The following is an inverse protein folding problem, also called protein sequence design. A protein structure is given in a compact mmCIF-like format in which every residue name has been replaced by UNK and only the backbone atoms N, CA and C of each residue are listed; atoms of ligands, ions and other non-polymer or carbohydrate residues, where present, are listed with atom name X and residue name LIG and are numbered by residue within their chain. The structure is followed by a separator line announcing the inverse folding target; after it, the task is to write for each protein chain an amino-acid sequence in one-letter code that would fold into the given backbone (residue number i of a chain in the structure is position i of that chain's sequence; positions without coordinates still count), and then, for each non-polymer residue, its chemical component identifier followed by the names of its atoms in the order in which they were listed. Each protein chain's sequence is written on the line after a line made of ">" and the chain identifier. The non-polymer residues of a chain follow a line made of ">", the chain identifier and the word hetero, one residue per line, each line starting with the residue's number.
data_IF_749529311051
#
_entry.id   IF_749529311051
#
_cell.length_a   1.000
_cell.length_b   1.000
_cell.length_c   1.000
_cell.angle_alpha   90.00
_cell.angle_beta   90.00
_cell.angle_gamma   90.00
#
_symmetry.space_group_name_H-M   'P 1'
#
loop_
_entity.id
_entity.type
_entity.pdbx_description
1 polymer ?
#
# COMPACT_ATOMS: atom_id res chain seq x y z
N UNK A 1 20.63 0.56 -14.33
CA UNK A 1 20.47 1.24 -13.02
C UNK A 1 19.00 1.12 -12.12
N UNK A 2 19.09 0.95 -11.08
CA UNK A 2 18.30 1.71 -10.39
C UNK A 2 16.92 2.28 -10.42
N UNK A 3 15.61 2.01 -10.22
CA UNK A 3 14.48 2.57 -10.94
C UNK A 3 14.39 3.59 -9.53
N UNK A 4 13.55 4.57 -9.90
CA UNK A 4 13.19 5.42 -8.91
C UNK A 4 11.69 4.94 -8.03
N UNK A 5 10.91 4.34 -8.37
CA UNK A 5 9.86 4.13 -7.67
C UNK A 5 9.65 2.67 -8.22
N UNK A 6 9.52 1.77 -7.35
CA UNK A 6 8.78 0.32 -7.02
C UNK A 6 6.90 0.07 -7.24
N UNK A 7 6.15 0.28 -8.22
CA UNK A 7 4.33 0.23 -7.76
C UNK A 7 4.32 -1.26 -7.38
N UNK A 8 3.74 -1.57 -6.43
CA UNK A 8 3.66 -3.12 -5.70
C UNK A 8 2.00 -2.93 -6.21
N UNK A 9 1.56 -4.21 -6.61
CA UNK A 9 0.14 -4.39 -7.14
C UNK A 9 -0.27 -5.49 -6.74
N UNK A 10 -0.82 -6.12 -5.72
CA UNK A 10 -1.54 -7.02 -5.33
C UNK A 10 -2.72 -7.11 -6.59
N UNK A 11 -2.92 -8.37 -7.33
CA UNK A 11 -4.01 -7.90 -8.26
C UNK A 11 -4.71 -9.15 -8.44
N UNK A 12 -6.08 -9.58 -8.73
CA UNK A 12 -6.94 -10.38 -8.57
C UNK A 12 -8.13 -9.82 -10.24
N UNK A 13 -8.01 -8.79 -10.93
CA UNK A 13 -8.24 -7.94 -12.04
C UNK A 13 -7.32 -8.09 -13.16
N UNK A 14 -7.04 -9.27 -13.89
CA UNK A 14 -5.99 -9.47 -14.62
C UNK A 14 -6.37 -8.39 -16.04
N UNK A 15 -7.36 -7.94 -16.23
CA UNK A 15 -8.11 -7.25 -17.47
C UNK A 15 -7.75 -5.71 -16.94
N UNK A 16 -7.61 -5.81 -15.97
CA UNK A 16 -7.22 -3.89 -15.65
C UNK A 16 -5.87 -3.27 -15.93
N UNK A 17 -5.20 -4.59 -15.89
CA UNK A 17 -3.63 -4.25 -15.80
C UNK A 17 -3.11 -3.64 -16.61
N UNK A 18 -3.60 -3.72 -18.67
CA UNK A 18 -3.04 -2.79 -19.28
C UNK A 18 -3.10 -1.89 -19.08
N UNK A 19 -4.38 -1.44 -18.77
CA UNK A 19 -5.12 0.14 -18.72
C UNK A 19 -4.61 0.90 -17.54
N UNK A 20 -4.25 -0.20 -16.11
CA UNK A 20 -3.43 0.50 -15.19
C UNK A 20 -2.04 0.66 -15.71
N UNK A 21 -1.19 0.24 -16.61
CA UNK A 21 0.20 0.33 -16.59
C UNK A 21 0.06 1.45 -17.89
N UNK A 22 -0.68 1.64 -18.49
CA UNK A 22 -1.01 3.05 -19.20
C UNK A 22 -1.08 4.47 -18.21
N UNK A 23 -1.70 4.05 -17.31
CA UNK A 23 -1.80 5.06 -16.28
C UNK A 23 -0.76 5.41 -15.51
N UNK A 24 -0.10 4.49 -15.06
CA UNK A 24 1.53 4.47 -14.53
C UNK A 24 2.42 4.98 -15.35
N UNK A 25 2.42 5.01 -16.51
CA UNK A 25 3.06 5.69 -17.31
C UNK A 25 2.72 7.24 -17.61
N UNK A 26 1.67 7.78 -17.33
CA UNK A 26 1.30 9.23 -16.80
C UNK A 26 1.27 9.33 -15.70
N UNK A 27 1.45 8.51 -14.94
CA UNK A 27 1.71 9.18 -13.59
C UNK A 27 3.36 9.60 -13.19
N UNK A 28 3.91 8.71 -13.93
CA UNK A 28 5.40 8.97 -13.80
C UNK A 28 6.20 9.12 -14.99
N UNK A 29 6.14 9.89 -15.66
CA UNK A 29 6.88 10.99 -17.04
C UNK A 29 7.96 11.26 -16.95
N UNK A 30 8.63 11.46 -15.68
CA UNK A 30 10.06 12.53 -15.42
C UNK A 30 10.78 11.70 -14.66
N UNK A 31 10.36 10.35 -14.07
CA UNK A 31 11.32 9.49 -13.41
C UNK A 31 11.29 7.77 -14.32
N UNK A 32 11.79 7.26 -13.17
CA UNK A 32 11.83 5.85 -13.66
C UNK A 32 10.73 4.60 -12.74
N UNK A 33 10.17 3.85 -13.36
CA UNK A 33 9.36 2.91 -12.39
C UNK A 33 9.68 1.45 -12.73
N UNK A 34 9.27 0.73 -11.86
CA UNK A 34 8.29 -0.84 -12.35
C UNK A 34 7.25 -0.97 -11.76
N UNK A 35 6.82 -2.01 -11.83
CA UNK A 35 5.58 -2.77 -11.61
C UNK A 35 5.54 -3.95 -10.91
N UNK A 36 5.28 -4.10 -9.87
CA UNK A 36 5.51 -5.32 -9.12
C UNK A 36 4.21 -5.96 -8.96
N UNK A 37 3.86 -7.12 -9.88
CA UNK A 37 2.39 -7.47 -9.46
C UNK A 37 2.59 -8.78 -8.67
N UNK A 38 1.45 -9.19 -8.03
CA UNK A 38 1.52 -10.60 -7.42
C UNK A 38 -0.03 -11.05 -7.48
N UNK A 39 -0.33 -11.89 -8.19
CA UNK A 39 -1.58 -12.45 -8.54
C UNK A 39 -1.70 -13.81 -8.69
N UNK A 40 -2.76 -14.28 -8.32
CA UNK A 40 -3.12 -15.71 -8.66
C UNK A 40 -3.34 -15.91 -9.86
N UNK A 41 -4.07 -15.01 -10.78
CA UNK A 41 -4.03 -15.53 -12.03
C UNK A 41 -3.01 -14.80 -12.82
N UNK A 42 -2.76 -15.49 -14.36
CA UNK A 42 -1.71 -15.30 -15.22
C UNK A 42 -2.03 -13.23 -15.42
N UNK A 43 -1.13 -12.61 -15.97
CA UNK A 43 -1.28 -11.42 -16.07
C UNK A 43 -1.44 -11.20 -17.94
N UNK A 44 -1.82 -10.40 -18.21
CA UNK A 44 -1.69 -10.21 -20.38
C UNK A 44 -0.22 -10.41 -20.81
N UNK A 45 0.12 -11.22 -21.66
CA UNK A 45 0.82 -11.65 -22.11
C UNK A 45 1.93 -10.41 -22.54
N UNK A 46 0.94 -9.07 -23.40
CA UNK A 46 2.07 -7.91 -23.38
C UNK A 46 2.74 -7.01 -22.59
N UNK A 47 2.39 -7.27 -21.02
CA UNK A 47 2.46 -7.00 -19.84
C UNK A 47 3.93 -7.58 -19.42
N UNK A 48 4.08 -8.93 -19.52
CA UNK A 48 4.92 -9.83 -19.30
C UNK A 48 6.31 -9.15 -20.47
N UNK A 49 6.46 -8.92 -21.58
CA UNK A 49 7.39 -8.36 -22.16
C UNK A 49 7.59 -7.01 -22.18
N UNK A 50 7.08 -6.74 -21.19
CA UNK A 50 7.62 -5.59 -20.60
C UNK A 50 8.85 -5.40 -19.35
N UNK A 51 9.97 -4.80 -19.74
CA UNK A 51 10.86 -4.46 -18.60
C UNK A 51 11.07 -4.41 -17.44
N UNK A 52 10.16 -3.04 -17.56
CA UNK A 52 9.85 -2.99 -15.97
C UNK A 52 8.58 -3.37 -15.51
N UNK A 53 8.14 -4.88 -15.55
CA UNK A 53 7.09 -5.52 -15.21
C UNK A 53 8.05 -6.53 -14.71
N UNK A 54 7.59 -7.13 -13.20
CA UNK A 54 7.96 -8.53 -12.26
C UNK A 54 6.49 -8.95 -11.68
N UNK A 55 6.43 -10.35 -12.11
CA UNK A 55 5.32 -10.89 -11.80
C UNK A 55 6.14 -12.02 -11.16
N UNK A 56 4.93 -12.07 -10.16
CA UNK A 56 4.47 -13.06 -8.72
C UNK A 56 3.64 -14.21 -8.93
N UNK A 57 3.20 -15.06 -9.17
CA UNK A 57 2.07 -16.01 -9.17
C UNK A 57 2.21 -16.12 -7.98
N UNK A 58 1.19 -16.01 -6.90
CA UNK A 58 0.49 -16.46 -5.57
C UNK A 58 -0.79 -16.36 -5.20
N UNK A 59 -1.11 -17.36 -4.11
CA UNK A 59 -2.47 -17.51 -3.43
C UNK A 59 -2.92 -16.49 -1.71
N UNK A 60 -1.66 -16.22 -1.49
CA UNK A 60 -1.39 -15.24 -0.43
C UNK A 60 -2.72 -14.41 -0.53
N UNK A 61 -3.59 -14.25 0.92
CA UNK A 61 -3.91 -13.14 0.68
C UNK A 61 -3.15 -11.79 0.36
N UNK A 62 -4.01 -10.60 0.54
CA UNK A 62 -3.91 -9.37 0.29
C UNK A 62 -2.28 -8.47 0.93
N UNK A 63 -2.46 -8.76 2.03
CA UNK A 63 -0.97 -8.42 3.12
C UNK A 63 -0.10 -9.39 2.97
N UNK A 64 0.02 -10.66 2.33
CA UNK A 64 0.96 -11.74 2.34
C UNK A 64 1.56 -11.32 0.75
N UNK A 65 0.41 -10.81 -0.02
CA UNK A 65 1.10 -10.57 -1.40
C UNK A 65 1.87 -9.47 -1.63
N UNK A 66 1.17 -8.55 -1.00
CA UNK A 66 1.91 -7.00 -0.84
C UNK A 66 3.46 -7.37 0.00
N UNK A 67 3.83 -8.15 0.97
CA UNK A 67 4.99 -8.17 1.14
C UNK A 67 5.73 -8.85 0.63
N UNK A 68 5.35 -10.23 -0.12
CA UNK A 68 5.82 -10.99 -1.26
C UNK A 68 6.70 -9.65 -2.23
N UNK A 69 5.29 -9.18 -2.89
CA UNK A 69 6.00 -8.45 -4.02
C UNK A 69 7.00 -7.28 -3.73
N UNK A 70 6.69 -6.53 -2.58
CA UNK A 70 7.59 -5.37 -1.85
C UNK A 70 9.49 -6.22 -1.60
N UNK A 71 9.36 -7.94 -1.78
CA UNK A 71 10.72 -8.48 -2.01
C UNK A 71 11.31 -8.26 -3.36
N UNK A 72 10.41 -8.39 -4.38
CA UNK A 72 11.14 -8.06 -5.34
C UNK A 72 10.97 -7.23 -5.51
N UNK A 73 11.00 -5.49 -4.97
CA UNK A 73 11.38 -4.16 -5.01
C UNK A 73 13.07 -4.08 -5.49
N UNK A 74 13.28 -3.38 -5.98
CA UNK A 74 14.83 -2.89 -6.33
C UNK A 74 14.42 -1.28 -6.40
N UNK A 75 13.94 -0.41 -6.31
CA UNK A 75 14.15 1.19 -6.63
C UNK A 75 14.16 1.82 -5.62
N UNK A 76 14.12 2.76 -5.58
CA UNK A 76 14.65 3.75 -4.36
C UNK A 76 13.47 3.94 -3.39
N UNK A 77 11.67 3.65 -4.11
CA UNK A 77 11.12 4.22 -3.27
C UNK A 77 10.09 2.95 -3.35
N UNK A 78 9.28 2.78 -2.97
CA UNK A 78 7.80 1.59 -2.60
C UNK A 78 6.34 2.65 -2.68
N UNK A 79 5.65 2.21 -3.82
CA UNK A 79 4.20 3.17 -3.95
C UNK A 79 3.19 1.81 -4.03
N UNK A 80 3.02 1.23 -2.62
CA UNK A 80 1.57 0.58 -2.27
C UNK A 80 -0.13 0.78 -3.40
N UNK A 81 -0.59 0.33 -4.17
CA UNK A 81 -1.63 0.24 -4.82
C UNK A 81 -2.55 -0.90 -5.23
N UNK A 82 -3.75 -0.69 -5.72
CA UNK A 82 -4.84 -1.96 -6.36
C UNK A 82 -5.41 -1.86 -6.91
N UNK A 83 -5.83 -3.09 -7.88
CA UNK A 83 -6.32 -3.01 -9.04
C UNK A 83 -7.62 -2.40 -9.52
N UNK A 84 -8.13 -2.10 -8.55
CA UNK A 84 -9.68 -1.45 -8.58
C UNK A 84 -9.61 -0.12 -8.78
N UNK A 85 -8.87 0.65 -9.53
CA UNK A 85 -8.61 2.10 -9.84
C UNK A 85 -7.47 2.37 -10.53
N UNK A 86 -6.94 3.57 -10.67
CA UNK A 86 -6.10 3.94 -11.63
C UNK A 86 -5.24 5.50 -11.03
N UNK A 87 -4.21 5.17 -11.38
CA UNK A 87 -2.95 6.14 -10.60
C UNK A 87 -3.40 7.84 -11.46
N UNK A 88 -3.52 8.76 -10.52
CA UNK A 88 -3.66 10.47 -11.71
C UNK A 88 -2.52 10.39 -12.28
N UNK A 89 -2.56 11.26 -13.16
CA UNK A 89 -1.20 11.69 -14.06
C UNK A 89 -0.54 12.58 -13.44
N UNK A 90 0.84 12.49 -13.28
CA UNK A 90 1.54 13.16 -12.50
C UNK A 90 1.52 13.03 -11.15
N UNK A 91 0.70 12.11 -10.52
CA UNK A 91 1.16 12.03 -9.10
C UNK A 91 2.39 11.64 -8.74
N UNK A 92 2.95 9.97 -9.16
CA UNK A 92 4.23 9.55 -8.58
C UNK A 92 5.13 10.70 -9.15
N UNK A 93 5.22 11.54 -10.14
CA UNK A 93 6.22 12.51 -10.11
C UNK A 93 6.48 13.60 -9.20
N UNK A 94 4.76 14.05 -8.51
CA UNK A 94 4.52 14.96 -7.67
C UNK A 94 5.50 14.31 -5.91
N UNK A 95 4.80 13.14 -5.77
CA UNK A 95 5.52 12.07 -4.56
C UNK A 95 6.88 11.85 -4.93
N UNK A 96 7.45 11.74 -5.62
CA UNK A 96 9.01 12.37 -5.48
C UNK A 96 9.57 13.62 -5.44
N UNK A 97 9.01 14.46 -6.23
CA UNK A 97 9.71 15.90 -6.12
C UNK A 97 8.70 16.59 -4.21
N UNK A 98 8.20 16.03 -3.63
CA UNK A 98 7.96 15.62 -2.16
C UNK A 98 8.77 15.42 -1.44
N UNK A 99 9.54 14.02 -2.24
CA UNK A 99 9.94 13.22 -1.02
C UNK A 99 11.53 14.00 -1.07
N UNK A 100 12.05 15.15 -2.06
CA UNK A 100 12.79 15.72 -1.90
C UNK A 100 12.99 16.59 -0.55
N UNK A 101 11.42 17.34 -0.14
CA UNK A 101 11.27 17.88 0.82
C UNK A 101 10.92 17.71 2.24
N UNK A 102 11.34 16.03 2.61
CA UNK A 102 10.86 15.34 4.09
C UNK A 102 11.94 14.56 4.09
N UNK A 103 11.80 14.23 5.50
CA UNK A 103 12.70 13.03 5.62
C UNK A 103 12.39 11.41 5.14
N UNK A 104 12.96 11.16 4.13
CA UNK A 104 12.69 9.77 3.79
C UNK A 104 13.19 9.00 4.34
N UNK A 105 13.92 9.16 5.35
CA UNK A 105 14.56 7.78 6.27
C UNK A 105 13.51 7.34 7.43
N UNK A 106 12.62 8.21 7.51
CA UNK A 106 11.74 8.35 8.95
C UNK A 106 9.74 8.92 7.99
N UNK A 107 9.76 9.10 7.23
CA UNK A 107 8.51 10.06 6.85
C UNK A 107 7.90 9.09 5.76
N UNK A 108 6.58 9.20 5.40
CA UNK A 108 5.87 8.68 4.56
C UNK A 108 4.77 9.46 3.85
N UNK A 109 4.72 9.20 2.71
CA UNK A 109 3.67 9.96 2.00
C UNK A 109 2.17 9.35 1.68
N UNK A 110 1.68 9.77 2.38
CA UNK A 110 -0.07 9.62 1.70
C UNK A 110 -0.42 9.81 0.55
N UNK A 111 -0.48 9.19 -0.50
CA UNK A 111 -1.39 9.70 -1.66
C UNK A 111 -2.89 9.54 -1.31
N UNK A 112 -3.31 10.48 -1.81
CA UNK A 112 -4.80 10.35 -1.22
C UNK A 112 -4.92 9.79 -2.73
N UNK A 113 -6.87 9.20 -2.17
CA UNK A 113 -7.48 8.99 -3.28
C UNK A 113 -8.95 9.28 -3.07
N UNK A 114 -9.93 9.54 -4.63
CA UNK A 114 -11.02 9.56 -4.54
C UNK A 114 -12.15 7.69 -4.83
N UNK A 115 -13.03 7.59 -4.23
CA UNK A 115 -13.38 6.75 -4.43
C UNK A 115 -14.97 7.11 -5.09
N UNK A 116 -15.23 6.00 -6.22
CA UNK A 116 -16.57 6.23 -7.17
C UNK A 116 -16.91 5.33 -7.56
N UNK A 117 -18.05 5.12 -8.09
CA UNK A 117 -18.38 4.72 -8.85
C UNK A 117 -17.10 4.62 -10.42
N UNK A 118 -16.58 3.94 -10.92
CA UNK A 118 -15.84 4.23 -11.98
C UNK A 118 -16.14 2.76 -12.92
N UNK A 119 -16.22 3.27 -14.83
CA UNK A 119 -16.12 2.39 -15.60
C UNK A 119 -14.66 2.35 -16.07
N UNK A 120 -13.58 1.50 -15.46
CA UNK A 120 -12.67 1.12 -15.38
C UNK A 120 -12.06 0.91 -16.91
N UNK A 121 -12.47 0.76 -18.01
CA UNK A 121 -12.30 0.20 -19.14
C UNK A 121 -12.81 2.12 -19.96
N UNK A 122 -13.65 2.86 -19.56
CA UNK A 122 -14.00 4.09 -20.13
C UNK A 122 -13.41 4.98 -19.57
N UNK A 123 -13.35 5.07 -18.28
CA UNK A 123 -12.80 5.81 -17.38
C UNK A 123 -14.36 7.16 -17.51
N UNK A 124 -15.12 6.64 -17.34
CA UNK A 124 -16.35 7.52 -17.11
C UNK A 124 -17.36 7.01 -15.34
N UNK A 125 -17.40 8.19 -14.98
CA UNK A 125 -17.82 7.92 -13.31
C UNK A 125 -19.24 7.77 -13.98
N UNK A 126 -19.88 6.39 -13.34
CA UNK A 126 -20.70 5.66 -13.66
C UNK A 126 -22.40 6.64 -12.87
N UNK A 127 -21.55 6.99 -11.64
CA UNK A 127 -22.68 7.96 -10.84
C UNK A 127 -21.55 8.90 -10.30
N UNK A 128 -21.43 9.74 -10.43
CA UNK A 128 -20.57 11.04 -9.75
C UNK A 128 -21.16 11.72 -8.55
N UNK A 129 -22.44 11.01 -8.08
CA UNK A 129 -23.43 11.20 -6.59
C UNK A 129 -22.61 10.06 -5.74
N UNK A 130 -22.00 9.15 -6.26
CA UNK A 130 -20.96 8.30 -5.22
C UNK A 130 -19.60 8.49 -5.46
N UNK A 131 -19.48 9.77 -5.56
CA UNK A 131 -17.83 9.73 -5.72
C UNK A 131 -17.42 10.42 -4.39
N UNK A 132 -16.68 9.66 -3.60
CA UNK A 132 -16.18 10.31 -2.24
C UNK A 132 -14.86 10.71 -2.48
N UNK A 133 -15.16 12.52 -2.49
CA UNK A 133 -13.65 12.75 -2.15
C UNK A 133 -13.16 12.55 -0.69
N UNK A 134 -11.85 11.81 -1.06
CA UNK A 134 -10.59 11.50 -0.23
C UNK A 134 -10.68 12.32 0.89
N UNK A 135 -10.58 13.63 0.40
CA UNK A 135 -10.52 14.76 1.87
C UNK A 135 -11.60 14.68 2.73
N UNK A 136 -12.70 15.16 1.94
CA UNK A 136 -13.85 15.06 2.76
C UNK A 136 -14.26 13.78 4.04
N UNK A 137 -13.77 13.03 2.92
CA UNK A 137 -14.30 11.43 3.48
C UNK A 137 -12.89 10.62 4.70
N UNK A 138 -11.76 10.80 4.41
CA UNK A 138 -10.75 10.35 4.93
C UNK A 138 -9.87 11.52 6.06
N UNK A 139 -10.39 13.14 5.74
CA UNK A 139 -9.82 14.21 6.73
C UNK A 139 -10.03 13.34 8.13
N UNK A 140 -11.11 13.47 8.19
CA UNK A 140 -11.64 12.49 9.99
C UNK A 140 -10.35 11.48 10.25
N UNK A 141 -9.88 11.05 9.62
CA UNK A 141 -9.47 9.42 9.49
C UNK A 141 -7.85 10.07 9.73
N UNK A 142 -7.74 11.45 8.49
CA UNK A 142 -6.46 11.31 9.10
C UNK A 142 -5.92 12.07 10.34
N UNK A 143 -7.13 12.86 11.10
CA UNK A 143 -7.02 13.32 12.27
C UNK A 143 -7.58 12.53 13.46
N UNK A 144 -7.95 11.23 12.95
CA UNK A 144 -7.61 10.24 14.57
C UNK A 144 -9.41 10.65 15.20
N UNK A 145 -9.89 10.38 13.82
CA UNK A 145 -11.75 10.45 14.33
C UNK A 145 -12.03 8.98 14.51
N UNK A 146 -11.22 8.22 14.40
CA UNK A 146 -11.43 6.49 14.77
C UNK A 146 -10.80 6.64 16.12
N UNK A 147 -10.76 7.81 16.61
CA UNK A 147 -10.67 7.73 17.89
C UNK A 147 -10.27 6.51 19.04
N UNK A 148 -9.07 6.27 19.10
CA UNK A 148 -8.67 5.04 19.47
C UNK A 148 -8.47 5.94 20.74
N UNK A 149 -8.61 4.78 21.84
CA UNK A 149 -8.53 5.46 22.87
C UNK A 149 -6.54 5.06 23.28
N UNK A 150 -5.79 6.24 23.84
CA UNK A 150 -4.73 6.21 24.10
C UNK A 150 -3.63 6.27 22.70
N UNK A 151 -4.22 6.71 21.84
CA UNK A 151 -3.34 6.96 20.79
C UNK A 151 -3.62 8.14 20.49
N UNK A 152 -2.13 8.82 20.07
CA UNK A 152 -2.04 10.18 18.88
C UNK A 152 -3.12 10.67 18.64
N UNK A 153 -4.05 11.28 18.79
CA UNK A 153 -4.93 12.02 17.97
C UNK A 153 -4.68 12.84 16.48
N UNK A 154 -3.48 13.18 16.58
CA UNK A 154 -2.63 14.03 15.04
C UNK A 154 -2.16 12.57 14.04
N UNK A 155 -2.47 11.19 14.73
CA UNK A 155 -1.85 10.26 13.96
C UNK A 155 -2.90 9.87 12.86
N UNK A 156 -1.86 10.10 11.28
CA UNK A 156 -2.93 9.60 10.24
C UNK A 156 -2.74 8.23 9.94
N UNK A 157 -3.99 7.75 9.40
CA UNK A 157 -4.31 6.71 8.73
C UNK A 157 -3.45 6.95 7.51
N UNK A 158 -3.44 6.05 6.65
CA UNK A 158 -2.72 5.60 5.14
C UNK A 158 -3.47 4.54 4.45
N UNK A 159 -4.24 4.64 3.47
CA UNK A 159 -4.34 3.10 2.37
C UNK A 159 -3.65 3.65 1.35
N UNK A 160 -2.45 4.42 0.94
CA UNK A 160 -2.06 4.43 -0.36
C UNK A 160 -0.50 4.90 -0.09
N UNK A 161 0.47 3.86 0.71
CA UNK A 161 1.18 5.09 0.71
C UNK A 161 2.64 4.85 -0.23
N UNK A 162 3.66 6.12 -0.19
CA UNK A 162 4.55 6.07 -1.17
C UNK A 162 5.83 6.51 -0.09
N UNK A 163 6.89 5.57 0.11
CA UNK A 163 7.89 5.68 0.99
C UNK A 163 9.47 5.32 0.24
N UNK A 164 10.32 5.56 1.58
CA UNK A 164 11.83 4.75 1.14
C UNK A 164 11.48 3.36 1.17
N UNK A 165 11.64 2.42 0.11
CA UNK A 165 11.76 1.33 0.13
C UNK A 165 13.19 0.81 1.41
N UNK A 166 14.34 1.50 1.66
CA UNK A 166 15.07 0.94 2.80
C UNK A 166 14.51 1.04 4.08
N UNK A 167 13.56 2.11 4.06
CA UNK A 167 12.55 2.30 5.36
C UNK A 167 11.52 1.72 5.68
N UNK A 168 10.91 1.21 4.57
CA UNK A 168 10.27 -0.26 4.68
C UNK A 168 10.53 -0.82 4.88
N UNK A 169 11.89 -1.41 4.49
CA UNK A 169 12.61 -3.21 4.88
C UNK A 169 12.90 -2.83 6.75
N UNK A 170 13.34 -1.45 6.76
CA UNK A 170 13.62 -1.20 8.48
C UNK A 170 12.89 -1.56 9.10
N UNK A 171 11.31 -1.05 8.76
CA UNK A 171 10.28 -1.22 9.58
C UNK A 171 9.79 -2.24 9.48
N UNK A 172 10.23 -2.74 9.19
CA UNK A 172 10.12 -4.76 8.84
C UNK A 172 8.59 -5.07 7.80
N UNK A 173 8.68 -3.87 7.07
CA UNK A 173 7.32 -4.10 5.61
C UNK A 173 6.13 -3.91 6.78
N UNK A 174 5.38 -4.71 5.99
CA UNK A 174 3.73 -5.06 6.80
C UNK A 174 3.50 -6.02 7.39
N UNK A 175 2.96 -6.17 8.25
CA UNK A 175 2.83 -7.04 9.59
C UNK A 175 1.98 -8.37 9.30
N UNK A 176 2.73 -8.89 8.87
CA UNK A 176 1.45 -10.81 7.96
C UNK A 176 1.00 -11.47 8.52
N UNK A 177 0.61 -10.84 10.12
CA UNK A 177 -0.58 -11.43 10.96
C UNK A 177 -1.49 -10.79 10.39
N UNK A 178 -1.60 -9.67 10.10
CA UNK A 178 -3.26 -9.19 8.86
C UNK A 178 -3.14 -10.26 7.80
N UNK A 179 -4.36 -10.27 7.53
CA UNK A 179 -5.31 -10.88 6.12
C UNK A 179 -5.54 -9.43 5.33
N UNK A 180 -6.09 -9.06 5.56
CA UNK A 180 -6.80 -7.69 5.16
C UNK A 180 -6.30 -6.21 4.89
N UNK A 181 -5.44 -6.15 3.96
CA UNK A 181 -4.49 -4.70 3.55
C UNK A 181 -4.90 -3.67 4.36
N UNK A 182 -6.26 -3.37 4.33
CA UNK A 182 -6.66 -1.96 5.19
C UNK A 182 -5.63 -1.96 6.59
N UNK A 183 -5.65 -2.84 7.97
CA UNK A 183 -5.04 -2.88 8.70
C UNK A 183 -3.69 -2.74 8.49
N UNK A 184 -3.16 -3.82 7.77
CA UNK A 184 -1.69 -3.61 7.46
C UNK A 184 -0.94 -2.27 7.17
N UNK A 185 -1.74 -1.40 6.42
CA UNK A 185 -1.38 -0.32 5.44
C UNK A 185 -1.63 0.98 6.92
N UNK A 186 -2.74 0.78 7.76
CA UNK A 186 -2.91 1.43 9.06
C UNK A 186 -1.82 1.23 10.06
N UNK A 187 -1.36 0.10 9.95
CA UNK A 187 -0.55 -0.29 10.90
C UNK A 187 0.84 0.18 10.97
N UNK A 188 1.17 0.05 9.22
CA UNK A 188 2.08 0.64 8.60
C UNK A 188 2.84 2.15 9.42
N UNK A 189 1.66 2.97 9.09
CA UNK A 189 1.36 4.31 8.98
C UNK A 189 1.73 5.03 10.74
N UNK A 190 0.94 4.09 11.25
CA UNK A 190 1.19 4.16 13.01
C UNK A 190 2.73 3.69 13.18
N UNK A 191 3.35 2.85 12.87
CA UNK A 191 4.58 2.41 13.25
C UNK A 191 5.28 3.34 12.90
N UNK A 192 5.15 4.18 11.92
CA UNK A 192 6.61 5.76 11.32
C UNK A 192 5.94 6.69 11.97
N UNK A 193 4.58 6.73 12.10
CA UNK A 193 4.27 7.86 13.47
C UNK A 193 4.80 7.88 14.83
N UNK A 194 4.85 6.09 15.01
CA UNK A 194 5.34 6.24 16.84
C UNK A 194 6.84 6.15 16.75
N UNK A 195 7.74 5.93 15.60
CA UNK A 195 8.75 5.86 15.38
C UNK A 195 9.37 7.24 15.09
N UNK A 196 8.61 8.63 15.48
CA UNK A 196 8.51 10.18 15.39
C UNK A 196 8.91 10.61 14.16
N UNK A 197 8.37 9.57 12.87
CA UNK A 197 8.08 10.09 11.46
C UNK A 197 6.82 11.08 11.44
N UNK A 198 6.79 11.75 10.25
CA UNK A 198 5.48 12.06 9.85
C UNK A 198 4.89 11.74 8.36
N UNK A 199 3.41 11.75 8.15
CA UNK A 199 2.52 11.36 7.35
C UNK A 199 2.30 12.34 6.50
N UNK A 200 2.67 12.62 5.51
CA UNK A 200 2.62 13.67 4.90
C UNK A 200 1.43 13.61 3.60
N UNK A 201 0.15 14.41 3.71
CA UNK A 201 -0.66 14.26 2.13
C UNK A 201 -0.11 14.59 0.92
N UNK A 202 -0.19 13.79 -0.11
CA UNK A 202 0.21 14.40 -1.34
C UNK A 202 -0.71 15.59 -1.84
N UNK A 203 -0.82 16.89 -2.42
CA UNK A 203 -1.71 18.07 -2.63
C UNK A 203 -2.34 17.69 -3.35
N UNK A 204 -2.60 16.84 -4.17
CA UNK A 204 -3.29 16.41 -4.79
C UNK A 204 -3.78 15.03 -4.53
N UNK A 205 -5.20 14.31 -5.20
CA UNK A 205 -5.32 13.29 -5.26
C UNK A 205 -4.63 12.23 -5.93
N UNK A 206 -4.07 11.38 -6.06
CA UNK A 206 -3.45 10.15 -6.37
C UNK A 206 -3.36 8.88 -6.85
N UNK A 207 -4.94 8.85 -6.69
CA UNK A 207 -5.34 7.79 -6.94
C UNK A 207 -6.87 7.46 -7.22
N UNK A 208 -7.87 7.02 -8.09
CA UNK A 208 -9.28 7.12 -8.52
C UNK A 208 -9.25 5.52 -8.22
N UNK A 209 -10.33 5.26 -7.00
CA UNK A 209 -10.28 3.81 -6.64
C UNK A 209 -12.18 3.60 -7.14
N UNK A 210 -11.86 2.33 -7.55
CA UNK A 210 -13.82 2.02 -8.36
C UNK A 210 -14.79 1.25 -7.16
N UNK A 211 -15.48 1.33 -6.71
CA UNK A 211 -16.27 0.62 -6.13
C UNK A 211 -17.39 0.34 -6.80
N UNK A 212 -17.54 -0.04 -7.96
CA UNK A 212 -18.67 -0.30 -8.61
C UNK A 212 -18.54 -1.91 -8.73
N UNK A 213 -17.86 -2.65 -8.64
CA UNK A 213 -17.73 -4.01 -8.39
C UNK A 213 -18.18 -5.06 -7.75
N UNK A 214 -19.36 -6.13 -8.15
CA UNK A 214 -19.36 -6.97 -7.48
C UNK A 214 -18.38 -8.26 -6.94
N UNK A 215 -16.88 -7.78 -7.07
CA UNK A 215 -15.83 -9.08 -6.98
C UNK A 215 -15.08 -8.30 -5.62
N UNK A 216 -15.85 -8.12 -5.06
CA UNK A 216 -14.91 -8.59 -3.38
C UNK A 216 -14.58 -9.63 -2.08
N UNK A 217 -15.33 -10.66 -2.96
CA UNK A 217 -15.10 -11.95 -2.90
C UNK A 217 -13.60 -12.47 -1.86
N UNK A 218 -12.49 -12.20 -2.46
CA UNK A 218 -11.39 -12.58 -2.15
C UNK A 218 -10.83 -11.34 -0.76
N UNK A 219 -11.17 -10.59 -0.38
CA UNK A 219 -11.51 -9.39 0.36
C UNK A 219 -12.61 -9.89 1.29
N UNK A 220 -13.62 -10.32 0.96
CA UNK A 220 -14.55 -10.39 2.04
C UNK A 220 -14.21 -11.89 2.93
N UNK A 221 -13.56 -13.04 1.86
CA UNK A 221 -12.48 -14.10 2.33
C UNK A 221 -11.83 -13.84 3.50
N UNK A 222 -10.78 -12.69 3.49
CA UNK A 222 -10.04 -12.10 4.26
C UNK A 222 -10.49 -11.72 5.51
N UNK A 223 -9.59 -12.59 6.87
CA UNK A 223 -10.35 -12.75 8.24
C UNK A 223 -9.79 -11.51 9.00
N UNK A 224 -10.90 -10.28 8.41
CA UNK A 224 -11.33 -8.53 8.66
C UNK A 224 -11.72 -8.94 10.28
N UNK A 225 -12.41 -10.00 10.63
CA UNK A 225 -12.90 -9.89 11.87
C UNK A 225 -11.67 -10.19 13.44
N UNK A 226 -10.33 -10.67 12.82
CA UNK A 226 -9.54 -11.24 13.58
C UNK A 226 -8.58 -9.87 13.27
N UNK A 227 -8.19 -9.42 12.38
CA UNK A 227 -7.93 -7.94 11.80
C UNK A 227 -7.81 -7.04 12.90
N UNK A 228 -8.93 -6.70 13.17
CA UNK A 228 -9.53 -5.96 13.88
C UNK A 228 -9.66 -6.04 14.99
N UNK A 229 -9.79 -6.84 15.62
CA UNK A 229 -9.58 -7.41 17.01
C UNK A 229 -7.99 -6.95 17.16
N UNK A 230 -6.75 -7.57 16.43
CA UNK A 230 -5.52 -7.54 17.01
C UNK A 230 -4.94 -6.11 16.32
N UNK A 231 -5.92 -5.31 15.82
CA UNK A 231 -5.52 -3.71 15.39
C UNK A 231 -6.25 -3.11 16.58
N UNK A 232 -7.37 -3.23 17.39
CA UNK A 232 -7.42 -2.78 18.69
C UNK A 232 -6.92 -2.88 19.92
N UNK A 233 -6.58 -4.17 19.64
CA UNK A 233 -5.52 -4.62 20.99
C UNK A 233 -4.00 -3.87 21.12
N UNK A 234 -3.63 -3.91 19.87
CA UNK A 234 -2.51 -3.09 19.57
C UNK A 234 -2.80 -1.19 19.96
N UNK A 235 -3.13 -1.45 19.56
CA UNK A 235 -3.77 0.43 19.52
C UNK A 235 -5.23 0.94 20.61
N UNK A 236 -6.05 0.53 20.85
CA UNK A 236 -7.20 1.14 21.89
C UNK A 236 -7.15 0.20 22.92
N UNK A 237 -6.43 -1.01 23.05
CA UNK A 237 -6.35 -1.39 24.35
C UNK A 237 -5.15 -1.05 24.81
N UNK A 238 -4.79 -0.06 26.25
CA UNK A 238 -3.67 0.84 26.98
C UNK A 238 -3.22 -0.69 27.57
N UNK A 239 -3.80 -1.71 28.35
CA UNK A 239 -3.94 -1.97 28.99
C UNK A 239 -2.71 -3.31 28.65
N UNK A 240 -3.13 -3.96 27.23
CA UNK A 240 -2.46 -5.41 25.95
C UNK A 240 -1.12 -4.68 26.16
N UNK A 241 0.36 -3.91 27.22
CA UNK A 241 1.48 -3.60 26.89
C UNK A 241 2.43 -4.75 26.09
N UNK A 242 1.61 -5.66 26.16
CA UNK A 242 2.49 -7.44 25.51
C UNK A 242 2.27 -7.26 23.86
N UNK A 243 1.52 -6.67 23.52
CA UNK A 243 0.68 -6.42 22.06
C UNK A 243 1.54 -5.32 21.59
N UNK A 244 2.11 -4.60 22.40
CA UNK A 244 3.02 -3.32 21.56
C UNK A 244 4.58 -3.69 21.65
N UNK A 245 5.13 -4.76 22.36
CA UNK A 245 6.70 -4.60 22.35
C UNK A 245 7.02 -4.91 20.75
N UNK A 246 6.57 -5.37 19.66
CA UNK A 246 6.34 -5.51 18.48
C UNK A 246 6.56 -4.15 17.38
N UNK A 247 5.61 -3.44 17.74
CA UNK A 247 5.49 -1.74 17.31
C UNK A 247 6.82 -1.34 18.27
N UNK A 248 7.76 -1.44 19.10
CA UNK A 248 9.03 -0.82 19.65
C UNK A 248 10.06 -0.85 18.66
N UNK A 249 10.34 0.66 17.87
CA UNK A 249 11.24 0.85 17.07
C UNK A 249 12.75 0.23 17.29
N UNK A 250 13.07 0.14 18.56
CA UNK A 250 14.03 -1.08 18.82
C UNK A 250 14.51 -2.39 18.35
N UNK A 251 13.30 -3.02 18.71
CA UNK A 251 13.04 -4.58 18.35
C UNK A 251 13.19 -4.31 16.38
N UNK A 252 13.05 -3.40 15.49
CA UNK A 252 13.20 -3.39 14.56
C UNK A 252 14.60 -2.53 13.63
N UNK A 253 14.57 -1.59 14.47
CA UNK A 253 16.06 -1.00 13.79
C UNK A 253 16.62 -2.27 13.65
N UNK A 254 17.66 -2.29 12.29
CA UNK A 254 18.65 -2.65 11.63
C UNK A 254 18.59 -4.33 11.51
N UNK A 255 17.22 -4.42 11.52
CA UNK A 255 16.64 -6.43 11.82
C UNK A 255 16.35 -6.94 10.58
N UNK A 256 17.47 -7.24 9.72
CA UNK A 256 16.89 -8.37 8.64
C UNK A 256 16.36 -9.42 9.36
N UNK A 257 16.09 -9.97 10.65
CA UNK A 257 15.43 -11.11 11.44
C UNK A 257 14.05 -10.93 11.22
N UNK A 258 13.76 -9.49 11.88
CA UNK A 258 11.87 -9.29 11.52
C UNK A 258 11.72 -9.33 10.23
N UNK A 259 12.41 -8.64 9.44
CA UNK A 259 11.76 -8.96 7.96
C UNK A 259 11.42 -10.42 7.91
N UNK A 260 12.64 -11.23 7.77
CA UNK A 260 12.25 -12.37 7.86
C UNK A 260 11.78 -13.68 8.76
N UNK A 261 11.01 -12.85 9.76
CA UNK A 261 9.97 -13.64 10.20
C UNK A 261 8.50 -13.41 9.67
N UNK A 262 8.67 -11.74 9.14
CA UNK A 262 7.31 -11.83 8.77
C UNK A 262 7.06 -12.65 7.08
N UNK A 263 8.20 -12.34 6.31
CA UNK A 263 8.11 -12.93 5.58
C UNK A 263 9.64 -14.22 5.52
N UNK A 264 9.11 -15.62 5.84
CA UNK A 264 9.87 -16.30 5.18
C UNK A 264 10.54 -16.77 3.67
N UNK A 265 11.79 -16.09 2.99
CA UNK A 265 12.10 -16.27 1.60
C UNK A 265 12.54 -17.45 1.28
N UNK A 266 12.74 -18.87 2.49
CA UNK A 266 12.73 -19.73 1.88
C UNK A 266 11.43 -20.41 1.82
N UNK A 267 10.47 -20.09 2.30
CA UNK A 267 8.62 -20.79 1.45
C UNK A 267 8.38 -20.26 1.05
N UNK A 268 8.72 -19.02 0.36
CA UNK A 268 8.58 -18.75 -0.89
C UNK A 268 8.18 -19.63 -2.13
N UNK A 269 7.63 -20.24 -2.29
CA UNK A 269 7.18 -21.12 -3.62
C UNK A 269 6.95 -19.96 -4.78
N UNK A 270 8.33 -19.18 -5.31
CA UNK A 270 8.06 -18.66 -6.44
C UNK A 270 7.94 -19.34 -7.77
N UNK A 271 7.16 -19.38 -7.91
CA UNK A 271 6.99 -19.91 -9.57
C UNK A 271 7.38 -18.78 -10.04
N UNK A 272 8.88 -18.12 -10.60
CA UNK A 272 9.04 -17.52 -12.17
C UNK A 272 8.52 -18.22 -12.86
N UNK A 273 7.69 -17.98 -13.72
CA UNK A 273 7.36 -17.89 -15.36
C UNK A 273 8.38 -17.24 -15.76
#
# INVERSE_FOLDING_TARGET
>A
MTKDVSIVLPSIRPENLEKFYSFAEKACKKNSFEIVIASPYLIPEPLLKKENIKYLHTYANPTIAFQMAALLCDAKFIYNTTDDGLIQEDAIDLALDLSKNINVKKDMINMIYDEGVLDIKTLDLLNPNHSHFHESYWSPWTHGDLRLPGINKNWKLCMHFFMSLDYFIELGGFDCNYEYSNHALHDLAFRVQENGGKVYNLPKTAFFCSHGHDDHKPVEEAQLGPDIIRFNNIYKNTDCVSDRVYLNYNDWKGRDAIWARRFDKNNLKISKQ
#
